data_IF_372033192081
#
_entry.id   IF_372033192081
#
_cell.length_a   1.000
_cell.length_b   1.000
_cell.length_c   1.000
_cell.angle_alpha   90.00
_cell.angle_beta   90.00
_cell.angle_gamma   90.00
#
_symmetry.space_group_name_H-M   'P 1'
#
loop_
_entity.id
_entity.type
_entity.pdbx_description
1 polymer ?
#
# COMPACT_ATOMS: atom_id res chain seq x y z
N UNK A 1 -20.29 -2.17 -4.63
CA UNK A 1 -20.56 -0.94 -4.31
C UNK A 1 -20.14 0.34 -4.72
N UNK A 2 -20.34 0.93 -5.46
CA UNK A 2 -19.78 2.40 -5.62
C UNK A 2 -20.13 3.83 -3.92
N UNK A 3 -18.78 3.93 -3.49
CA UNK A 3 -18.46 4.26 -2.37
C UNK A 3 -19.05 5.65 -2.63
N UNK A 4 -19.20 6.65 -3.63
CA UNK A 4 -19.08 8.16 -3.92
C UNK A 4 -19.10 8.23 -5.39
N UNK A 5 -19.92 9.68 -6.23
CA UNK A 5 -19.46 9.74 -7.18
C UNK A 5 -17.96 10.12 -7.96
N UNK A 6 -17.43 10.18 -6.97
CA UNK A 6 -16.01 10.42 -7.43
C UNK A 6 -15.49 9.07 -8.21
N UNK A 7 -15.50 7.91 -7.23
CA UNK A 7 -14.93 6.41 -7.58
C UNK A 7 -14.98 5.92 -8.83
N UNK A 8 -13.48 5.96 -9.37
CA UNK A 8 -13.17 5.83 -10.48
C UNK A 8 -13.97 4.25 -10.80
N UNK A 9 -14.54 3.80 -11.87
CA UNK A 9 -14.95 2.28 -12.32
C UNK A 9 -13.51 1.35 -13.22
N UNK A 10 -13.21 0.59 -12.58
CA UNK A 10 -13.06 -0.20 -13.42
C UNK A 10 -13.56 -1.00 -14.49
N UNK A 11 -13.01 -1.31 -15.67
CA UNK A 11 -13.20 -2.60 -16.37
C UNK A 11 -13.50 -3.72 -15.90
N UNK A 12 -13.87 -4.45 -16.90
CA UNK A 12 -14.35 -5.94 -16.40
C UNK A 12 -12.25 -6.32 -15.93
N UNK A 13 -11.34 -6.31 -17.22
CA UNK A 13 -10.20 -6.73 -17.13
C UNK A 13 -9.07 -5.73 -15.71
N UNK A 14 -9.68 -4.76 -15.80
CA UNK A 14 -8.76 -3.89 -14.85
C UNK A 14 -9.44 -4.54 -13.33
N UNK A 15 -10.23 -4.60 -13.25
CA UNK A 15 -11.11 -5.24 -11.79
C UNK A 15 -10.38 -6.91 -11.32
N UNK A 16 -10.29 -7.48 -12.73
CA UNK A 16 -9.76 -8.93 -12.48
C UNK A 16 -8.17 -8.89 -12.63
N UNK A 17 -7.56 -7.84 -12.81
CA UNK A 17 -6.09 -7.35 -12.16
C UNK A 17 -6.44 -6.92 -10.36
N UNK A 18 -6.88 -5.82 -10.19
CA UNK A 18 -7.52 -5.72 -8.99
C UNK A 18 -7.73 -6.53 -8.01
N UNK A 19 -8.57 -7.61 -8.67
CA UNK A 19 -8.49 -8.52 -7.47
C UNK A 19 -7.75 -9.63 -7.06
N UNK A 20 -6.69 -9.75 -8.39
CA UNK A 20 -5.67 -11.00 -8.11
C UNK A 20 -4.85 -9.95 -7.23
N UNK A 21 -4.51 -8.88 -7.25
CA UNK A 21 -3.63 -8.04 -6.40
C UNK A 21 -4.33 -8.19 -4.71
N UNK A 22 -5.81 -8.18 -4.66
CA UNK A 22 -5.98 -8.77 -3.43
C UNK A 22 -5.93 -9.98 -2.74
N UNK A 23 -6.35 -10.92 -3.70
CA UNK A 23 -6.29 -12.17 -3.55
C UNK A 23 -4.42 -12.50 -3.06
N UNK A 24 -3.91 -12.18 -3.55
CA UNK A 24 -2.19 -12.38 -3.39
C UNK A 24 -2.09 -11.25 -1.87
N UNK A 25 -2.30 -10.59 -1.86
CA UNK A 25 -2.13 -9.89 -0.10
C UNK A 25 -3.00 -10.91 0.71
N UNK A 26 -3.98 -11.03 0.24
CA UNK A 26 -4.69 -12.04 1.76
C UNK A 26 -3.40 -13.35 1.56
N UNK A 27 -3.11 -13.82 0.78
CA UNK A 27 -2.32 -15.04 0.61
C UNK A 27 -1.27 -14.97 1.84
N UNK A 28 -0.44 -13.74 1.07
CA UNK A 28 0.90 -13.45 1.75
C UNK A 28 0.33 -13.05 3.41
N UNK A 29 -0.66 -12.87 3.42
CA UNK A 29 -0.79 -12.37 4.91
C UNK A 29 -1.00 -13.52 5.87
N UNK A 30 -2.26 -14.56 5.43
CA UNK A 30 -2.76 -15.04 6.27
C UNK A 30 -2.67 -16.66 5.92
N UNK A 31 -1.34 -16.91 4.47
CA UNK A 31 -1.26 -18.20 4.69
C UNK A 31 0.51 -18.01 4.86
N UNK A 32 0.84 -17.10 4.29
CA UNK A 32 2.74 -16.99 4.37
C UNK A 32 3.01 -16.55 5.79
N UNK A 33 2.90 -14.97 6.22
CA UNK A 33 3.00 -15.00 7.37
C UNK A 33 2.57 -15.25 8.74
N UNK A 34 1.12 -15.84 8.29
CA UNK A 34 0.96 -16.77 9.62
C UNK A 34 1.54 -18.41 10.15
N UNK A 35 3.06 -18.77 9.10
CA UNK A 35 2.87 -19.59 9.30
C UNK A 35 5.23 -19.19 9.93
N UNK A 36 5.32 -17.67 9.08
CA UNK A 36 6.48 -17.27 9.86
C UNK A 36 6.88 -16.95 11.31
N UNK A 37 5.93 -16.76 12.06
CA UNK A 37 5.96 -16.17 13.28
C UNK A 37 5.80 -17.56 14.20
N UNK A 38 5.13 -18.48 14.16
CA UNK A 38 5.26 -20.03 14.74
C UNK A 38 6.76 -20.39 14.07
N UNK A 39 7.37 -20.39 12.87
CA UNK A 39 8.70 -21.16 12.49
C UNK A 39 9.68 -20.00 13.37
N UNK A 40 9.19 -18.88 13.38
CA UNK A 40 10.43 -17.96 14.54
C UNK A 40 10.84 -18.39 15.55
N UNK A 41 9.34 -18.93 16.34
CA UNK A 41 9.79 -18.93 17.76
C UNK A 41 10.08 -20.63 17.86
N UNK A 42 9.64 -21.96 16.99
CA UNK A 42 10.03 -22.81 17.18
C UNK A 42 11.28 -23.15 16.55
N UNK A 43 12.05 -23.01 15.63
CA UNK A 43 13.12 -22.85 14.72
C UNK A 43 14.26 -21.78 15.31
N UNK A 44 14.09 -20.28 14.79
CA UNK A 44 15.16 -19.45 14.82
C UNK A 44 15.82 -18.69 16.45
N UNK A 45 14.38 -18.12 17.03
CA UNK A 45 14.55 -17.62 18.27
C UNK A 45 15.52 -19.30 19.38
N UNK A 46 15.13 -20.35 19.48
CA UNK A 46 15.95 -21.35 20.24
C UNK A 46 17.53 -21.26 19.60
N UNK A 47 17.09 -21.45 18.17
CA UNK A 47 18.68 -21.47 17.71
C UNK A 47 19.48 -20.86 17.67
N UNK A 48 19.54 -18.99 17.66
CA UNK A 48 19.88 -18.30 18.04
C UNK A 48 19.96 -17.99 19.87
N UNK A 49 19.40 -18.84 20.86
CA UNK A 49 19.58 -18.82 22.17
C UNK A 49 20.80 -19.61 21.88
N UNK A 50 20.74 -20.87 21.71
CA UNK A 50 22.09 -21.78 21.63
C UNK A 50 23.22 -21.13 21.28
N UNK A 51 22.94 -20.61 20.12
CA UNK A 51 24.48 -19.62 19.37
C UNK A 51 24.83 -18.79 20.74
N UNK A 52 23.83 -17.96 21.01
CA UNK A 52 24.41 -16.28 21.75
C UNK A 52 24.14 -16.48 23.15
N UNK A 53 23.46 -17.75 23.78
CA UNK A 53 23.15 -17.65 25.96
C UNK A 53 22.33 -16.64 26.17
N UNK A 54 21.70 -15.95 24.68
CA UNK A 54 20.65 -15.23 24.91
C UNK A 54 19.34 -14.98 23.89
N UNK A 55 18.03 -14.55 24.51
CA UNK A 55 17.25 -14.32 22.99
C UNK A 55 17.70 -12.81 22.33
N UNK A 56 17.08 -12.81 21.25
CA UNK A 56 17.18 -11.54 20.43
C UNK A 56 16.90 -10.43 21.11
N UNK A 57 17.72 -8.94 21.68
CA UNK A 57 17.44 -8.01 22.05
C UNK A 57 16.29 -6.95 21.88
N UNK A 58 15.94 -6.88 20.25
CA UNK A 58 15.17 -5.82 19.78
C UNK A 58 14.94 -6.81 18.37
N UNK A 59 13.99 -5.85 17.55
CA UNK A 59 13.32 -5.86 16.12
C UNK A 59 14.33 -5.93 15.06
N UNK A 60 15.43 -5.35 15.62
CA UNK A 60 16.66 -5.25 14.36
C UNK A 60 17.67 -6.26 14.13
N UNK A 61 17.59 -7.06 15.66
CA UNK A 61 18.24 -8.41 15.70
C UNK A 61 17.42 -9.56 15.39
N UNK A 62 16.08 -9.50 15.77
CA UNK A 62 14.89 -10.25 14.90
C UNK A 62 15.02 -10.41 13.67
N UNK A 63 15.05 -9.22 13.15
CA UNK A 63 15.50 -9.13 11.47
C UNK A 63 16.27 -9.33 10.77
N UNK A 64 17.31 -9.41 11.13
CA UNK A 64 18.79 -9.60 10.88
C UNK A 64 19.06 -10.72 11.13
N UNK A 65 18.65 -11.86 12.13
CA UNK A 65 18.31 -13.04 12.17
C UNK A 65 17.61 -13.70 11.02
N UNK A 66 15.86 -13.56 10.69
CA UNK A 66 15.42 -13.77 9.99
C UNK A 66 16.19 -13.49 8.18
N UNK A 67 16.66 -12.63 8.35
CA UNK A 67 16.97 -12.19 6.85
C UNK A 67 17.84 -13.46 6.18
N UNK A 68 18.12 -13.93 6.90
CA UNK A 68 19.46 -15.55 6.48
C UNK A 68 17.69 -16.75 6.25
N UNK A 69 16.57 -16.66 6.43
CA UNK A 69 15.93 -17.59 6.26
C UNK A 69 15.24 -17.38 4.75
N UNK A 70 15.38 -18.29 3.75
CA UNK A 70 14.91 -17.94 2.36
C UNK A 70 13.29 -17.84 2.32
N UNK A 71 12.47 -18.12 3.39
CA UNK A 71 10.96 -17.95 3.37
C UNK A 71 10.68 -16.98 3.29
N UNK A 72 11.08 -15.97 4.71
CA UNK A 72 11.17 -14.71 5.20
C UNK A 72 11.97 -13.49 4.16
N UNK A 73 12.71 -14.11 3.37
CA UNK A 73 13.10 -13.30 2.09
C UNK A 73 11.97 -13.07 1.29
N UNK A 74 11.70 -14.37 0.63
CA UNK A 74 10.89 -14.43 -0.33
C UNK A 74 9.72 -13.68 0.25
N UNK A 75 8.84 -13.98 1.44
CA UNK A 75 7.85 -13.24 1.84
C UNK A 75 8.17 -11.65 1.77
N UNK A 76 9.32 -11.27 2.30
CA UNK A 76 9.72 -9.76 2.50
C UNK A 76 9.26 -9.10 1.43
N UNK A 77 10.34 -9.94 0.20
CA UNK A 77 10.47 -9.18 -1.39
C UNK A 77 8.83 -9.66 -1.86
N UNK A 78 8.11 -10.56 -1.81
CA UNK A 78 6.69 -10.39 -2.27
C UNK A 78 5.31 -8.98 -1.73
N UNK A 79 5.60 -9.00 -0.35
CA UNK A 79 4.87 -8.67 0.36
C UNK A 79 5.15 -6.31 -0.59
N UNK A 80 6.56 -6.24 -0.90
CA UNK A 80 7.02 -4.94 -1.50
C UNK A 80 6.41 -4.91 -2.27
N UNK A 81 6.25 -5.96 -3.65
CA UNK A 81 5.74 -6.43 -4.81
C UNK A 81 4.65 -6.20 -5.01
N UNK A 82 3.79 -7.18 -3.54
CA UNK A 82 2.08 -6.83 -4.03
C UNK A 82 1.82 -5.25 -3.68
N UNK A 83 2.82 -4.29 -3.58
CA UNK A 83 2.32 -2.83 -3.14
C UNK A 83 2.76 -1.79 -4.26
N UNK A 84 3.53 -2.25 -4.97
CA UNK A 84 3.78 -1.95 -6.57
C UNK A 84 2.80 -2.72 -7.29
N UNK A 85 2.12 -3.89 -7.58
CA UNK A 85 1.19 -4.42 -8.15
C UNK A 85 0.04 -3.64 -7.97
N UNK A 86 0.05 -3.15 -6.53
CA UNK A 86 -1.76 -2.35 -5.86
C UNK A 86 -1.63 -1.53 -7.23
N UNK A 87 -0.75 -0.22 -6.80
CA UNK A 87 -0.60 0.83 -7.58
C UNK A 87 -0.78 0.94 -9.04
N UNK A 88 -0.10 -0.34 -9.51
CA UNK A 88 0.04 -0.38 -10.99
C UNK A 88 -1.34 -1.01 -11.77
N UNK A 89 -2.05 -1.94 -11.14
CA UNK A 89 -3.38 -2.37 -11.26
C UNK A 89 -4.16 -1.32 -10.89
N UNK A 90 -3.92 -0.05 -10.32
CA UNK A 90 -5.46 0.71 -10.47
C UNK A 90 -5.03 2.30 -11.48
N UNK A 91 -3.65 2.05 -11.92
CA UNK A 91 -2.92 3.37 -12.46
C UNK A 91 -4.50 3.32 -14.01
N UNK A 92 -4.41 2.34 -14.53
CA UNK A 92 -5.24 2.51 -15.76
C UNK A 92 -6.78 2.91 -16.21
N UNK A 93 -7.11 2.25 -14.81
CA UNK A 93 -8.49 2.73 -14.15
C UNK A 93 -8.54 4.03 -14.17
N UNK A 94 -8.03 4.85 -13.59
CA UNK A 94 -8.06 6.31 -12.89
C UNK A 94 -7.36 7.48 -14.20
N UNK A 95 -6.59 6.79 -15.27
CA UNK A 95 -6.11 7.23 -16.10
C UNK A 95 -7.63 6.68 -17.33
N UNK A 96 -7.76 6.33 -17.87
CA UNK A 96 -8.82 6.36 -18.24
C UNK A 96 -10.05 6.97 -17.79
N UNK A 97 -10.13 7.03 -16.78
CA UNK A 97 -11.66 7.63 -16.12
C UNK A 97 -11.42 9.60 -15.86
N UNK A 98 -9.97 9.90 -15.56
CA UNK A 98 -9.70 10.68 -15.26
C UNK A 98 -10.30 11.74 -16.45
N UNK A 99 -10.52 12.04 -17.69
CA UNK A 99 -11.77 13.55 -18.15
C UNK A 99 -12.78 13.28 -17.21
N UNK A 100 -13.45 12.20 -17.08
CA UNK A 100 -14.63 12.65 -16.02
C UNK A 100 -14.56 12.99 -14.63
N UNK A 101 -13.51 12.61 -14.02
CA UNK A 101 -13.84 12.77 -12.70
C UNK A 101 -13.21 14.41 -12.70
N UNK A 102 -12.36 14.80 -13.38
CA UNK A 102 -11.89 16.39 -13.61
C UNK A 102 -13.23 17.59 -14.48
N UNK A 103 -14.18 16.52 -14.92
CA UNK A 103 -15.24 17.20 -15.04
C UNK A 103 -16.27 17.72 -14.22
N UNK A 104 -16.31 16.07 -13.22
CA UNK A 104 -17.17 16.51 -11.70
C UNK A 104 -16.63 17.13 -10.46
N UNK A 105 -15.12 16.96 -11.00
CA UNK A 105 -14.38 18.00 -9.54
C UNK A 105 -14.80 19.71 -9.61
N UNK A 106 -15.16 19.74 -10.64
CA UNK A 106 -15.59 21.45 -11.04
C UNK A 106 -17.04 21.45 -10.84
N UNK A 107 -17.85 20.41 -9.67
CA UNK A 107 -18.70 20.61 -9.52
C UNK A 107 -18.99 21.53 -8.40
N UNK A 108 -19.50 22.48 -7.86
CA UNK A 108 -19.78 22.97 -6.50
C UNK A 108 -20.37 21.95 -5.37
N UNK A 109 -19.62 21.42 -4.79
CA UNK A 109 -20.60 20.15 -3.79
C UNK A 109 -20.69 21.04 -2.56
N UNK A 110 -20.18 22.54 -2.28
CA UNK A 110 -20.58 22.48 -1.01
C UNK A 110 -19.80 21.78 0.42
N UNK A 111 -19.13 20.76 -0.05
CA UNK A 111 -18.51 19.62 0.58
C UNK A 111 -17.54 20.32 1.92
N UNK A 112 -17.11 21.35 2.52
CA UNK A 112 -16.33 22.27 3.00
C UNK A 112 -15.25 23.13 2.56
N UNK A 113 -14.40 23.47 3.18
CA UNK A 113 -13.53 24.51 2.83
C UNK A 113 -12.18 23.77 2.81
N UNK A 114 -10.74 24.27 2.12
CA UNK A 114 -9.60 23.66 1.84
C UNK A 114 -9.09 25.32 2.74
N UNK A 115 -7.84 24.88 3.81
CA UNK A 115 -7.04 26.01 4.17
C UNK A 115 -5.41 25.18 3.53
N UNK A 116 -4.76 26.09 2.87
CA UNK A 116 -3.83 25.79 2.89
C UNK A 116 -2.68 27.28 3.22
N UNK A 117 -1.51 26.45 4.01
CA UNK A 117 -0.34 27.54 4.20
C UNK A 117 1.19 26.75 3.21
N UNK A 118 0.63 28.34 1.94
CA UNK A 118 2.00 28.19 0.90
C UNK A 118 3.47 28.10 1.74
N UNK A 119 3.53 28.46 2.94
CA UNK A 119 5.10 28.44 3.76
C UNK A 119 5.86 27.85 4.13
N UNK A 120 4.60 26.39 4.19
CA UNK A 120 5.02 25.32 4.72
C UNK A 120 6.18 24.37 3.96
N UNK A 121 7.28 23.96 4.32
CA UNK A 121 8.01 23.74 3.82
C UNK A 121 8.39 21.84 3.85
N UNK A 122 8.16 21.52 2.86
CA UNK A 122 7.95 20.03 3.28
C UNK A 122 9.73 19.64 3.46
N UNK A 123 9.37 18.56 4.43
CA UNK A 123 10.86 17.78 5.17
C UNK A 123 11.17 16.76 4.44
N UNK A 124 12.78 17.49 4.27
CA UNK A 124 13.37 16.10 3.41
C UNK A 124 13.16 14.74 3.39
N UNK A 125 12.59 14.25 4.66
CA UNK A 125 12.32 12.62 4.66
C UNK A 125 11.27 12.25 3.74
N UNK A 126 10.02 13.21 3.24
CA UNK A 126 9.02 12.91 2.83
C UNK A 126 9.05 13.24 1.31
N UNK A 127 10.52 13.55 0.48
CA UNK A 127 10.95 14.07 -0.62
C UNK A 127 11.91 13.14 -1.13
N UNK A 128 12.89 13.00 0.09
CA UNK A 128 13.85 12.19 -0.68
C UNK A 128 13.76 10.60 -0.92
N UNK A 129 12.50 9.94 0.06
CA UNK A 129 12.14 8.30 -0.74
C UNK A 129 10.44 8.50 -0.62
N UNK A 130 10.18 7.75 -1.50
CA UNK A 130 8.86 7.46 -1.65
C UNK A 130 8.32 6.01 -1.04
N UNK A 131 8.35 5.81 -0.11
CA UNK A 131 7.96 4.50 1.08
C UNK A 131 6.87 3.69 0.73
N UNK A 132 5.49 4.59 0.42
CA UNK A 132 4.53 4.03 -0.24
C UNK A 132 4.78 3.45 -1.86
N UNK A 133 5.51 4.36 -2.54
CA UNK A 133 5.38 3.69 -3.95
C UNK A 133 4.23 4.22 -4.87
N UNK A 134 3.35 5.23 -4.11
CA UNK A 134 2.31 5.59 -4.87
C UNK A 134 2.79 6.67 -5.92
N UNK A 135 2.28 6.43 -7.06
CA UNK A 135 2.72 7.58 -8.03
C UNK A 135 2.54 8.92 -7.95
N UNK A 136 3.81 9.69 -7.37
CA UNK A 136 3.85 11.01 -7.20
C UNK A 136 3.89 11.53 -5.40
N UNK A 137 4.26 10.22 -4.92
CA UNK A 137 3.99 10.18 -3.42
C UNK A 137 2.99 11.13 -3.15
N UNK A 138 3.30 11.86 -1.80
CA UNK A 138 2.61 12.96 -1.18
C UNK A 138 3.30 14.18 -1.13
N UNK A 139 4.07 14.86 -2.12
CA UNK A 139 4.96 16.01 -2.44
C UNK A 139 4.64 16.23 -3.69
N UNK A 140 4.23 15.57 -4.82
CA UNK A 140 4.42 16.31 -5.87
C UNK A 140 3.19 16.41 -6.18
N UNK A 141 3.02 17.32 -7.22
CA UNK A 141 1.34 17.44 -8.18
C UNK A 141 2.39 16.60 -9.56
N UNK A 142 0.61 15.58 -9.83
CA UNK A 142 0.74 15.00 -11.41
C UNK A 142 0.27 15.62 -12.46
N UNK A 143 -1.14 16.06 -11.50
CA UNK A 143 -2.34 16.65 -12.05
C UNK A 143 -3.05 17.69 -11.53
N UNK A 144 -3.72 18.55 -12.39
CA UNK A 144 -4.60 19.71 -11.71
C UNK A 144 -4.98 19.41 -10.15
N UNK A 145 -4.46 19.99 -9.46
CA UNK A 145 -5.27 20.09 -7.50
C UNK A 145 -5.35 18.73 -7.29
N UNK A 146 -4.31 17.67 -8.42
CA UNK A 146 -3.71 16.41 -7.25
C UNK A 146 -4.96 15.17 -7.75
N UNK A 147 -6.14 15.24 -8.59
CA UNK A 147 -7.34 14.90 -8.77
C UNK A 147 -6.54 13.05 -9.13
N UNK A 148 -5.73 12.81 -9.83
CA UNK A 148 -5.44 11.52 -9.97
C UNK A 148 -4.82 10.86 -9.02
N UNK A 149 -3.38 11.27 -7.90
CA UNK A 149 -3.16 11.02 -6.65
C UNK A 149 -4.20 10.35 -5.50
N UNK A 150 -5.37 11.75 -5.69
CA UNK A 150 -6.09 11.23 -4.82
C UNK A 150 -7.24 10.21 -5.37
N UNK A 151 -7.24 10.08 -6.41
CA UNK A 151 -8.32 8.65 -7.34
C UNK A 151 -7.51 7.05 -6.99
N UNK A 152 -6.24 7.47 -7.13
CA UNK A 152 -5.41 6.62 -7.14
C UNK A 152 -5.26 5.87 -5.55
N UNK A 153 -5.15 6.87 -4.94
CA UNK A 153 -5.11 6.08 -3.35
C UNK A 153 -6.88 6.01 -3.24
N UNK A 154 -7.41 6.57 -3.42
CA UNK A 154 -9.04 5.83 -3.22
C UNK A 154 -9.47 4.68 -3.67
N UNK A 155 -8.86 4.22 -4.85
CA UNK A 155 -9.15 2.84 -5.14
C UNK A 155 -8.52 2.09 -4.68
N UNK A 156 -7.52 2.09 -4.49
CA UNK A 156 -5.78 1.08 -3.88
C UNK A 156 -6.31 0.59 -2.78
N UNK A 157 -6.98 1.94 -1.70
CA UNK A 157 -7.16 1.19 -0.23
C UNK A 157 -8.12 0.60 0.05
N UNK A 158 -8.84 -0.53 -0.40
CA UNK A 158 -9.85 -1.36 -0.23
C UNK A 158 -8.65 -2.77 -0.65
N UNK A 159 -7.91 -2.53 -1.79
CA UNK A 159 -6.70 -3.28 -2.31
C UNK A 159 -5.87 -3.36 -1.06
N UNK A 160 -5.08 -2.50 -0.17
CA UNK A 160 -4.03 -2.51 0.46
C UNK A 160 -4.17 -2.84 1.82
N UNK A 161 -6.20 -2.34 2.35
CA UNK A 161 -6.30 -2.59 3.87
C UNK A 161 -7.28 -4.06 3.55
N UNK A 162 -7.20 -4.76 2.73
CA UNK A 162 -8.57 -5.89 2.66
C UNK A 162 -9.55 -5.84 2.99
N UNK A 163 -10.69 -4.78 2.83
CA UNK A 163 -11.60 -4.11 3.15
C UNK A 163 -11.33 -4.15 4.84
N UNK A 164 -10.59 -4.12 5.61
CA UNK A 164 -10.23 -4.01 7.14
C UNK A 164 -10.18 -3.10 7.65
N UNK A 165 -10.97 -1.60 6.53
CA UNK A 165 -11.09 -0.34 6.90
C UNK A 165 -12.68 0.17 7.00
N UNK A 166 -13.31 -0.89 7.29
CA UNK A 166 -14.76 -0.41 7.25
C UNK A 166 -15.39 -0.01 5.77
N UNK A 167 -14.99 -0.28 4.53
CA UNK A 167 -15.82 -0.08 2.95
C UNK A 167 -16.81 -0.83 2.60
N UNK A 168 -17.52 -1.19 3.74
CA UNK A 168 -19.02 -1.62 3.67
C UNK A 168 -20.20 -1.21 3.42
#
# INVERSE_FOLDING_TARGET
KQRHSMQPKPSHDEAARQDFVYDLREFLTDKVYARITPYYHTRVEPGFEKRHGRKPADKKEVRDVMLADQGYQSWSLLQRLSQQMMFTSVIDTVERTLPDLVKQSKKDLNLGSLRLDERVEVPKYLTAYDIHQQPGGYHSEHTEDDLAAGAIYDVSLPIYSRDAMGYE
#
